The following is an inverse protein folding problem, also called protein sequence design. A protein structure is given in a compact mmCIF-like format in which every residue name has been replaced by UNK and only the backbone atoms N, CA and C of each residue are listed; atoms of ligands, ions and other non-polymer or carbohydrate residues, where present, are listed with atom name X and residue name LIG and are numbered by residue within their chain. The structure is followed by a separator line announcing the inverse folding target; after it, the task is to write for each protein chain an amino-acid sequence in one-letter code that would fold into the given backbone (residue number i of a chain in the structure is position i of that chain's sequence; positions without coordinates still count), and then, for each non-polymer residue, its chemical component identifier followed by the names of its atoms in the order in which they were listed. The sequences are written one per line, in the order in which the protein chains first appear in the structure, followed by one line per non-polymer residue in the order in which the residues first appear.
data_IF_394774336138
#
_entry.id   IF_394774336138
#
_cell.length_a   1.000
_cell.length_b   1.000
_cell.length_c   1.000
_cell.angle_alpha   90.00
_cell.angle_beta   90.00
_cell.angle_gamma   90.00
#
_symmetry.space_group_name_H-M   'P 1'
#
loop_
_entity.id
_entity.type
_entity.pdbx_description
1 polymer ?
#
# COMPACT_ATOMS: atom_id res chain seq x y z
N UNK A 1 10.31 8.57 -4.22
CA UNK A 1 9.73 7.66 -2.96
C UNK A 1 9.43 7.84 -2.02
N UNK A 2 9.21 7.21 -0.80
CA UNK A 2 8.50 7.65 0.31
C UNK A 2 8.72 6.68 1.61
N UNK A 3 9.54 5.93 2.32
CA UNK A 3 9.17 4.75 3.04
C UNK A 3 8.53 5.27 4.85
N UNK A 4 7.91 4.85 5.38
CA UNK A 4 7.08 5.20 6.20
C UNK A 4 6.89 3.90 7.33
N UNK A 5 7.17 3.64 8.44
CA UNK A 5 6.79 2.55 9.52
C UNK A 5 5.82 2.40 10.39
N UNK A 6 4.22 2.14 10.08
CA UNK A 6 3.24 2.39 10.64
C UNK A 6 3.51 1.89 12.43
N UNK A 7 4.24 1.08 12.71
CA UNK A 7 4.39 0.67 14.15
C UNK A 7 5.68 1.08 15.07
N UNK A 8 4.86 1.55 16.46
CA UNK A 8 6.72 2.75 17.09
C UNK A 8 6.41 4.08 16.82
N UNK A 9 5.35 4.53 15.54
CA UNK A 9 5.84 6.19 15.75
C UNK A 9 4.73 6.40 16.29
N UNK A 10 5.23 7.76 17.23
CA UNK A 10 4.61 8.56 18.17
C UNK A 10 3.11 9.46 16.78
N UNK A 11 2.17 9.00 17.37
CA UNK A 11 1.11 9.81 16.15
C UNK A 11 1.07 10.76 15.77
N UNK A 12 1.64 11.96 16.29
CA UNK A 12 2.11 13.57 16.22
C UNK A 12 3.01 13.34 14.74
N UNK A 13 4.22 12.19 14.83
CA UNK A 13 5.09 12.38 13.85
C UNK A 13 4.42 11.98 12.52
N UNK A 14 3.42 10.72 12.33
CA UNK A 14 2.82 10.76 11.47
C UNK A 14 1.93 11.85 10.78
N UNK A 15 1.05 12.42 11.79
CA UNK A 15 0.11 13.58 11.64
C UNK A 15 0.77 14.57 10.70
N UNK A 16 2.07 14.89 11.63
CA UNK A 16 2.97 16.04 10.59
C UNK A 16 3.22 15.92 9.40
N UNK A 17 3.97 14.13 8.98
CA UNK A 17 4.69 13.71 7.78
C UNK A 17 3.61 13.99 6.83
N UNK A 18 2.11 13.49 7.39
CA UNK A 18 1.20 13.43 6.49
C UNK A 18 0.73 14.24 6.02
N UNK A 19 0.64 15.68 6.90
CA UNK A 19 0.38 16.86 6.46
C UNK A 19 1.56 17.76 5.42
N UNK A 20 2.41 17.40 5.61
CA UNK A 20 3.33 18.61 4.70
C UNK A 20 3.11 17.73 3.70
N UNK A 21 2.47 16.73 3.29
CA UNK A 21 3.10 16.07 1.99
C UNK A 21 1.22 15.93 1.47
N UNK A 22 0.59 17.14 2.16
CA UNK A 22 -0.84 16.85 1.65
C UNK A 22 -1.66 16.36 1.78
N UNK A 23 -1.77 15.11 2.68
CA UNK A 23 -2.68 14.40 3.45
C UNK A 23 -3.62 15.16 4.15
N UNK A 24 -4.93 14.03 4.49
CA UNK A 24 -5.54 14.73 5.38
C UNK A 24 -5.86 13.38 6.73
N UNK A 25 -4.83 14.43 7.73
CA UNK A 25 -4.08 13.23 8.84
C UNK A 25 -5.32 12.76 9.76
N UNK A 26 -6.31 13.27 9.98
CA UNK A 26 -7.10 13.77 10.78
C UNK A 26 -8.20 12.51 10.53
N UNK A 27 -8.47 12.06 9.64
CA UNK A 27 -9.28 10.89 9.35
C UNK A 27 -8.27 9.77 9.31
N UNK A 28 -7.16 9.82 8.92
CA UNK A 28 -6.10 8.85 8.27
C UNK A 28 -5.76 7.80 9.81
N UNK A 29 -5.37 8.55 10.77
CA UNK A 29 -4.70 8.48 12.12
C UNK A 29 -5.83 7.65 12.99
N UNK A 30 -6.85 7.72 12.91
CA UNK A 30 -8.21 7.02 13.03
C UNK A 30 -8.08 5.71 12.84
N UNK A 31 -8.15 5.70 11.52
CA UNK A 31 -8.23 4.06 10.90
C UNK A 31 -7.02 2.93 11.55
N UNK A 32 -5.50 3.67 11.00
CA UNK A 32 -4.44 3.35 11.12
C UNK A 32 -4.20 3.32 12.85
N UNK A 33 -4.45 4.06 13.60
CA UNK A 33 -4.14 3.64 14.92
C UNK A 33 -4.46 2.29 15.56
N UNK A 34 -6.16 1.79 15.36
CA UNK A 34 -6.84 0.79 14.91
C UNK A 34 -6.39 -0.60 15.00
N UNK A 35 -5.58 -0.44 13.68
CA UNK A 35 -4.60 -1.78 13.34
C UNK A 35 -3.69 -2.01 14.39
N UNK A 36 -2.84 -1.29 15.32
CA UNK A 36 -1.93 -1.74 15.78
C UNK A 36 -2.12 -1.98 17.78
N UNK A 37 -2.95 -1.78 17.79
CA UNK A 37 -3.29 -2.55 19.15
C UNK A 37 -3.38 -3.81 19.63
N UNK A 38 -2.49 -4.49 20.44
CA UNK A 38 -2.72 -6.01 20.62
C UNK A 38 -3.76 -6.01 21.67
N UNK A 39 -5.09 -6.63 21.56
CA UNK A 39 -5.69 -6.90 22.77
C UNK A 39 -4.96 -7.17 23.42
N UNK A 40 -4.85 -6.58 25.07
CA UNK A 40 -4.27 -7.06 26.46
C UNK A 40 -5.77 -8.07 26.92
N UNK A 41 -5.48 -9.15 27.32
CA UNK A 41 -5.88 -9.89 28.49
C UNK A 41 -6.48 -11.19 28.08
N UNK A 42 -5.26 -12.21 28.46
CA UNK A 42 -6.18 -13.10 29.15
C UNK A 42 -4.90 -14.69 29.20
N UNK A 43 -4.74 -14.72 30.46
CA UNK A 43 -3.65 -16.27 30.49
C UNK A 43 -4.46 -17.53 30.66
N UNK A 44 -4.69 -18.02 30.15
CA UNK A 44 -4.98 -19.73 30.66
C UNK A 44 -5.80 -20.59 29.41
N UNK A 45 -5.23 -21.30 28.43
CA UNK A 45 -5.71 -23.04 28.42
C UNK A 45 -4.69 -23.37 27.40
N UNK A 46 -4.17 -24.88 27.75
CA UNK A 46 -3.69 -25.75 26.53
C UNK A 46 -2.38 -25.33 25.26
N UNK A 47 -1.55 -26.12 25.11
CA UNK A 47 -0.75 -25.75 23.90
C UNK A 47 -1.40 -25.86 22.85
N UNK A 48 -2.37 -25.12 22.72
CA UNK A 48 -3.35 -24.84 20.95
C UNK A 48 -1.81 -25.01 20.21
N UNK A 49 -2.21 -26.14 19.56
CA UNK A 49 -1.05 -26.16 17.91
C UNK A 49 -1.61 -24.71 17.42
N UNK A 50 -0.75 -24.08 17.23
CA UNK A 50 -0.62 -22.44 16.96
C UNK A 50 -0.10 -22.79 15.77
N UNK A 51 -1.34 -23.71 14.70
CA UNK A 51 -1.42 -22.76 12.89
C UNK A 51 -0.70 -21.66 12.99
N UNK A 52 0.44 -21.59 12.38
CA UNK A 52 1.19 -20.57 12.13
C UNK A 52 0.63 -18.98 11.69
N UNK A 53 1.15 -17.73 12.60
CA UNK A 53 0.32 -16.60 12.26
C UNK A 53 0.47 -16.34 11.40
N UNK A 54 -0.37 -16.63 9.74
CA UNK A 54 -1.00 -16.06 8.75
C UNK A 54 0.02 -14.63 8.44
N UNK A 55 0.23 -15.35 6.76
CA UNK A 55 1.69 -14.47 5.90
C UNK A 55 1.34 -12.61 6.08
N UNK A 56 1.49 -12.14 6.90
CA UNK A 56 1.63 -10.85 7.16
C UNK A 56 2.00 -10.08 6.35
N UNK A 57 1.82 -9.43 5.36
CA UNK A 57 2.38 -8.30 4.51
C UNK A 57 3.33 -7.44 5.39
N UNK A 58 4.38 -7.70 5.21
CA UNK A 58 5.44 -6.55 6.17
C UNK A 58 5.54 -5.12 5.19
N UNK A 59 5.59 -4.85 3.89
CA UNK A 59 5.74 -3.93 3.48
C UNK A 59 4.57 -3.63 2.35
N UNK A 60 3.81 -2.92 2.21
CA UNK A 60 3.00 -2.21 0.92
C UNK A 60 3.58 -1.68 0.33
N UNK A 61 3.46 -1.79 -1.29
CA UNK A 61 4.29 -0.57 -2.00
C UNK A 61 3.24 0.11 -2.61
N UNK A 62 2.97 1.43 -2.52
CA UNK A 62 1.64 1.84 -2.45
C UNK A 62 2.05 2.99 -4.32
N UNK A 63 1.84 2.92 -5.35
CA UNK A 63 1.64 3.29 -6.02
C UNK A 63 0.42 3.80 -7.13
N UNK A 64 0.47 5.20 -6.95
CA UNK A 64 -0.45 5.90 -7.18
C UNK A 64 -0.26 5.97 -9.14
N UNK A 65 -1.40 5.94 -9.99
CA UNK A 65 -1.25 6.31 -11.28
C UNK A 65 -1.93 6.67 -12.32
N UNK A 66 -1.86 7.98 -13.26
CA UNK A 66 -2.72 8.35 -14.21
C UNK A 66 -1.52 8.48 -15.51
N UNK A 67 -2.46 8.07 -16.37
CA UNK A 67 -1.68 8.41 -18.07
C UNK A 67 -0.81 8.15 -17.99
N UNK A 68 0.31 7.11 -17.46
CA UNK A 68 2.05 6.39 -17.29
C UNK A 68 2.10 5.30 -18.18
N UNK A 69 1.32 4.75 -19.09
CA UNK A 69 1.20 3.77 -20.16
C UNK A 69 2.77 3.82 -20.84
N UNK A 70 3.87 4.14 -20.58
CA UNK A 70 5.10 3.97 -21.29
C UNK A 70 6.12 3.91 -20.40
N UNK A 71 5.85 3.42 -18.69
CA UNK A 71 6.69 3.33 -17.68
C UNK A 71 5.83 2.44 -16.65
N UNK A 72 5.08 2.54 -16.26
CA UNK A 72 4.20 1.48 -15.97
C UNK A 72 4.32 0.02 -15.37
N UNK A 73 4.48 -0.12 -16.94
CA UNK A 73 5.52 -1.55 -17.01
C UNK A 73 6.72 -2.05 -16.56
N UNK A 74 7.67 -1.24 -16.46
CA UNK A 74 8.96 -1.09 -16.20
C UNK A 74 8.93 -0.90 -14.83
N UNK A 75 8.00 0.13 -14.57
CA UNK A 75 7.88 0.28 -12.73
C UNK A 75 7.84 -1.07 -11.84
N UNK A 76 6.54 -1.79 -12.67
CA UNK A 76 5.79 -2.49 -11.40
C UNK A 76 7.00 -3.51 -12.20
N UNK A 77 7.68 -3.97 -13.22
CA UNK A 77 8.86 -5.63 -13.39
C UNK A 77 9.90 -5.08 -12.53
N UNK A 78 10.57 -4.24 -12.16
CA UNK A 78 11.66 -3.54 -11.65
C UNK A 78 11.35 -3.89 -10.32
N UNK A 79 10.06 -3.89 -9.79
CA UNK A 79 9.38 -3.74 -8.30
C UNK A 79 9.97 -5.78 -7.84
N UNK A 80 8.96 -6.10 -9.01
CA UNK A 80 8.76 -7.67 -9.04
C UNK A 80 9.97 -8.44 -8.75
N UNK A 81 11.16 -7.60 -9.63
CA UNK A 81 12.60 -8.57 -9.70
C UNK A 81 13.02 -8.63 -8.15
N UNK A 82 12.85 -7.75 -7.45
CA UNK A 82 13.61 -7.33 -6.12
C UNK A 82 12.91 -8.07 -5.21
N UNK A 83 11.34 -8.02 -5.08
CA UNK A 83 10.80 -7.99 -3.65
C UNK A 83 10.48 -9.62 -3.31
N UNK A 84 10.37 -9.97 -2.07
CA UNK A 84 10.45 -11.05 -1.77
C UNK A 84 8.94 -11.46 -0.94
N UNK A 85 8.99 -12.42 -0.96
CA UNK A 85 7.48 -13.20 0.50
C UNK A 85 7.05 -11.99 1.15
N UNK A 86 6.01 -11.66 1.52
CA UNK A 86 5.12 -10.97 2.23
C UNK A 86 5.65 -9.22 2.08
N UNK A 87 5.59 -9.15 0.43
CA UNK A 87 4.91 -7.72 -0.38
C UNK A 87 4.28 -7.96 -0.84
N UNK A 88 3.15 -7.00 -0.90
CA UNK A 88 2.13 -6.52 -1.72
C UNK A 88 2.59 -5.38 -2.46
N UNK A 89 1.75 -4.95 -3.52
CA UNK A 89 1.79 -3.91 -3.84
C UNK A 89 0.63 -3.59 -4.84
N UNK A 90 0.09 -1.90 -4.28
CA UNK A 90 -1.13 -1.77 -4.43
C UNK A 90 -1.16 -0.46 -5.58
N UNK A 91 -1.87 -0.84 -6.84
CA UNK A 91 -1.72 0.66 -8.06
C UNK A 91 -3.33 0.83 -7.93
N UNK A 92 -2.91 2.10 -7.65
CA UNK A 92 -4.18 2.97 -7.87
C UNK A 92 -4.51 3.46 -9.10
N UNK A 93 -5.56 3.11 -10.01
CA UNK A 93 -5.67 4.13 -11.56
C UNK A 93 -6.39 5.19 -11.10
N UNK A 94 -6.09 6.21 -11.39
CA UNK A 94 -6.78 8.12 -11.13
C UNK A 94 -7.55 8.07 -12.28
N UNK A 95 -8.22 7.52 -12.62
CA UNK A 95 -9.37 7.47 -14.23
C UNK A 95 -7.92 7.77 -15.65
N UNK A 96 -7.22 6.78 -15.42
CA UNK A 96 -6.23 7.03 -16.80
C UNK A 96 -7.09 6.93 -18.34
N UNK A 97 -6.90 7.59 -19.23
CA UNK A 97 -7.41 7.76 -20.42
C UNK A 97 -6.34 6.63 -21.42
N UNK A 98 -5.18 6.21 -20.72
CA UNK A 98 -4.54 5.80 -21.83
C UNK A 98 -4.31 4.30 -21.39
N UNK A 99 -3.57 3.51 -21.87
CA UNK A 99 -3.05 1.61 -21.65
C UNK A 99 -2.94 1.43 -20.32
N UNK A 100 -2.44 2.33 -19.37
CA UNK A 100 -2.12 2.41 -18.31
C UNK A 100 -2.87 1.49 -17.31
N UNK A 101 -4.26 1.11 -17.62
CA UNK A 101 -4.82 0.06 -16.78
C UNK A 101 -4.94 -0.76 -17.28
N UNK A 102 -4.68 -1.40 -18.61
CA UNK A 102 -4.88 -2.36 -18.96
C UNK A 102 -3.24 -3.10 -19.16
N UNK A 103 -2.26 -2.08 -18.60
CA UNK A 103 -0.87 -2.65 -18.71
C UNK A 103 -1.01 -3.48 -16.96
N UNK A 104 -1.32 -2.31 -16.25
CA UNK A 104 -1.53 -3.32 -15.11
C UNK A 104 -2.47 -4.03 -14.54
N UNK A 105 -3.40 -4.58 -15.48
CA UNK A 105 -4.74 -5.92 -15.13
C UNK A 105 -3.91 -7.03 -15.78
N UNK A 106 -2.74 -7.06 -16.29
CA UNK A 106 -1.76 -7.76 -17.13
C UNK A 106 -1.21 -8.58 -16.69
N UNK A 107 -0.01 -7.31 -16.00
CA UNK A 107 0.97 -7.53 -14.97
C UNK A 107 0.02 -8.45 -13.79
N UNK A 108 -0.98 -7.58 -13.06
CA UNK A 108 -2.20 -8.41 -12.25
C UNK A 108 -2.41 -10.04 -12.26
N UNK A 109 -2.80 -10.17 -13.54
CA UNK A 109 -3.05 -11.70 -14.13
C UNK A 109 -1.95 -12.58 -14.47
N UNK A 110 -0.78 -12.23 -14.22
CA UNK A 110 0.31 -13.00 -13.98
C UNK A 110 0.78 -12.94 -12.64
N UNK A 111 0.72 -12.11 -11.80
CA UNK A 111 0.79 -12.10 -10.40
C UNK A 111 -0.05 -11.78 -9.07
N UNK A 112 -1.16 -12.54 -9.63
CA UNK A 112 -2.40 -12.26 -8.68
C UNK A 112 -2.32 -12.19 -7.26
N UNK A 113 -1.35 -13.02 -6.62
CA UNK A 113 -1.11 -12.87 -5.00
C UNK A 113 -0.17 -11.56 -4.84
N UNK A 114 0.31 -10.94 -5.63
CA UNK A 114 1.13 -9.66 -5.33
C UNK A 114 1.06 -8.32 -5.47
N UNK A 115 -0.04 -8.07 -6.86
CA UNK A 115 -0.61 -6.94 -7.25
C UNK A 115 -1.98 -6.81 -6.91
N UNK A 116 -2.47 -5.84 -6.73
CA UNK A 116 -3.85 -5.15 -6.13
C UNK A 116 -3.99 -4.37 -7.21
N UNK A 117 -5.12 -4.13 -8.31
CA UNK A 117 -5.37 -2.85 -8.69
C UNK A 117 -6.67 -2.30 -8.35
N UNK A 118 -6.70 -0.82 -8.39
CA UNK A 118 -7.87 -0.65 -7.56
C UNK A 118 -8.06 1.25 -8.33
N UNK A 119 -9.22 0.48 -9.03
CA UNK A 119 -9.48 1.85 -9.95
C UNK A 119 -10.94 2.90 -9.31
N UNK A 120 -10.06 4.12 -9.05
CA UNK A 120 -11.06 5.08 -8.66
C UNK A 120 -11.98 5.95 -8.86
N UNK A 121 -12.27 5.15 -10.18
CA UNK A 121 -13.89 5.30 -10.89
C UNK A 121 -14.12 6.98 -11.77
N UNK A 122 -13.10 7.58 -11.11
CA UNK A 122 -12.96 9.08 -11.07
C UNK A 122 -11.86 9.74 -11.07
N UNK A 123 -11.30 10.69 -11.66
CA UNK A 123 -10.19 11.45 -11.51
C UNK A 123 -10.43 12.46 -10.13
N UNK A 124 -9.42 11.84 -9.12
CA UNK A 124 -9.86 12.53 -7.65
C UNK A 124 -8.54 13.22 -7.02
N UNK A 125 -7.03 12.95 -8.18
CA UNK A 125 -5.97 13.52 -7.75
C UNK A 125 -5.57 12.39 -7.24
N UNK A 126 -3.73 13.15 -7.18
CA UNK A 126 -2.62 12.40 -6.37
C UNK A 126 -2.94 12.40 -5.04
N UNK A 127 -2.83 13.35 -4.14
CA UNK A 127 -3.45 12.84 -2.94
C UNK A 127 -4.55 11.93 -2.81
N UNK A 128 -5.65 12.16 -3.05
CA UNK A 128 -6.79 11.37 -3.25
C UNK A 128 -6.69 9.82 -3.45
N UNK A 129 -6.02 9.84 -4.29
CA UNK A 129 -5.31 8.67 -4.77
C UNK A 129 -4.32 7.75 -3.67
N UNK A 130 -3.24 8.42 -2.96
CA UNK A 130 -2.79 8.20 -2.21
C UNK A 130 -3.31 7.73 -0.67
N UNK A 131 -4.52 8.71 -0.29
CA UNK A 131 -5.34 8.33 0.83
C UNK A 131 -5.72 7.27 0.71
N UNK A 132 -6.71 6.47 -0.71
CA UNK A 132 -7.20 5.47 -0.52
C UNK A 132 -5.92 4.53 -0.51
N UNK A 133 -4.70 4.12 -1.45
CA UNK A 133 -3.98 3.58 -1.29
C UNK A 133 -3.26 2.90 0.24
N UNK A 134 -3.55 4.58 1.14
CA UNK A 134 -2.72 4.13 2.76
C UNK A 134 -4.12 3.47 3.47
N UNK A 135 -5.32 3.42 2.60
CA UNK A 135 -6.66 2.85 3.81
C UNK A 135 -6.71 1.20 3.25
N UNK A 136 -6.48 1.08 1.78
CA UNK A 136 -5.91 -0.59 1.54
C UNK A 136 -4.84 -1.04 1.95
N UNK A 137 -4.15 -0.52 2.16
CA UNK A 137 -2.46 -1.34 2.54
C UNK A 137 -2.62 -1.86 3.71
N UNK A 138 -2.10 -3.14 3.71
CA UNK A 138 -2.23 -4.10 4.91
C UNK A 138 -0.68 -4.77 5.73
N UNK A 139 0.67 -3.97 5.04
CA UNK A 139 1.87 -3.71 5.22
C UNK A 139 2.21 -3.02 6.98
N UNK A 140 3.42 -3.48 7.50
CA UNK A 140 3.11 -3.03 8.70
C UNK A 140 4.43 -1.81 7.89
N UNK A 141 5.02 -1.51 7.06
CA UNK A 141 5.58 -0.79 6.62
C UNK A 141 5.08 -0.31 5.08
N UNK A 142 5.05 0.78 4.72
CA UNK A 142 4.48 1.65 3.51
C UNK A 142 5.49 2.83 3.43
N UNK A 143 5.74 1.57 1.55
CA UNK A 143 6.76 2.62 0.61
C UNK A 143 5.69 3.07 -0.51
N UNK A 144 5.65 4.44 -0.70
CA UNK A 144 5.06 5.16 -1.94
C UNK A 144 6.12 5.32 -3.30
N UNK A 145 5.65 5.03 -4.06
CA UNK A 145 6.55 4.91 -5.62
C UNK A 145 5.61 5.55 -6.36
N UNK A 146 6.58 6.48 -6.93
CA UNK A 146 5.76 6.87 -8.51
C UNK A 146 5.80 6.39 -9.78
N UNK A 147 4.74 6.32 -10.56
CA UNK A 147 4.25 5.10 -11.49
C UNK A 147 5.26 5.36 -13.01
N UNK A 148 6.41 6.36 -12.76
CA UNK A 148 6.87 6.43 -13.51
C UNK A 148 8.83 5.94 -12.99
N UNK A 149 9.15 5.62 -11.90
CA UNK A 149 10.54 5.45 -11.68
C UNK A 149 10.50 3.75 -11.50
N UNK A 150 11.75 3.33 -11.96
CA UNK A 150 12.41 2.24 -12.16
C UNK A 150 13.52 1.79 -11.02
N UNK A 151 12.88 0.92 -10.39
CA UNK A 151 13.88 0.12 -9.40
C UNK A 151 15.13 -0.81 -9.61
#
# INVERSE_FOLDING_TARGET
PALIKLRGHDRKNLELYFRHRGYRADSLLGELTQRVSPAMGQEGAAPIRVQEPIATHWLSILIPAHNVQDYIAECLTSILDQVRDGVDILVLDDHSTDATQAIVRQLRARHPARIQLIDAGQSSGVGAARNTLLRAARGEYLWFIDADDKL
#
